data_IF_081698386297
#
_entry.id   IF_081698386297
#
_cell.length_a   1.000
_cell.length_b   1.000
_cell.length_c   1.000
_cell.angle_alpha   90.00
_cell.angle_beta   90.00
_cell.angle_gamma   90.00
#
_symmetry.space_group_name_H-M   'P 1'
#
loop_
_entity.id
_entity.type
_entity.pdbx_description
1 polymer ?
#
# COMPACT_ATOMS: atom_id res chain seq x y z
N UNK A 1 33.39 41.39 -2.59
CA UNK A 1 33.01 40.52 -1.17
C UNK A 1 31.55 40.14 -1.82
N UNK A 2 30.97 40.71 -1.85
CA UNK A 2 29.32 40.43 -2.32
C UNK A 2 29.31 38.88 -2.73
N UNK A 3 30.13 38.71 -3.99
CA UNK A 3 29.84 37.57 -5.14
C UNK A 3 30.50 36.05 -3.78
N UNK A 4 31.53 36.52 -3.47
CA UNK A 4 32.44 35.44 -2.59
C UNK A 4 31.38 34.91 -1.17
N UNK A 5 30.41 35.91 -0.55
CA UNK A 5 29.44 35.71 0.44
C UNK A 5 28.64 34.37 -0.16
N UNK A 6 27.91 35.01 -1.43
CA UNK A 6 26.60 34.77 -2.08
C UNK A 6 27.20 33.19 -2.37
N UNK A 7 28.21 32.74 -3.10
CA UNK A 7 29.31 31.60 -3.37
C UNK A 7 29.11 30.67 -2.12
N UNK A 8 29.62 31.26 -0.93
CA UNK A 8 29.84 30.72 0.34
C UNK A 8 28.07 30.35 0.65
N UNK A 9 27.29 30.77 0.90
CA UNK A 9 26.06 30.45 1.00
C UNK A 9 25.19 29.45 -0.12
N UNK A 10 25.64 29.63 -0.83
CA UNK A 10 25.42 28.50 -2.14
C UNK A 10 25.65 27.12 -1.56
N UNK A 11 26.90 27.20 -0.81
CA UNK A 11 27.85 25.90 -1.05
C UNK A 11 27.17 25.45 0.30
N UNK A 12 26.99 25.89 1.17
CA UNK A 12 26.62 25.64 2.71
C UNK A 12 25.64 25.15 2.60
N UNK A 13 24.29 25.76 1.42
CA UNK A 13 22.82 25.12 1.27
C UNK A 13 22.82 24.11 0.85
N UNK A 14 23.50 23.82 -0.51
CA UNK A 14 23.85 22.71 -1.14
C UNK A 14 24.75 21.31 -0.17
N UNK A 15 25.52 21.60 1.02
CA UNK A 15 25.99 20.92 1.80
C UNK A 15 24.75 20.43 3.05
N UNK A 16 23.83 21.16 3.29
CA UNK A 16 22.74 20.95 4.28
C UNK A 16 21.14 20.09 3.75
N UNK A 17 21.69 19.33 2.13
CA UNK A 17 20.68 18.41 2.05
C UNK A 17 20.83 17.33 2.54
N UNK A 18 19.93 16.76 3.78
CA UNK A 18 19.87 15.70 4.69
C UNK A 18 19.06 14.95 3.66
N UNK A 19 19.45 14.00 2.93
CA UNK A 19 19.01 12.63 2.12
C UNK A 19 17.74 12.47 3.19
N UNK A 20 16.21 12.76 2.82
CA UNK A 20 14.90 12.23 3.26
C UNK A 20 14.85 10.74 3.07
N UNK A 21 14.89 9.77 4.04
CA UNK A 21 14.70 8.40 3.91
C UNK A 21 12.58 9.10 3.71
N UNK A 22 12.52 8.11 2.08
CA UNK A 22 11.41 7.60 2.18
C UNK A 22 11.00 5.98 2.81
N UNK A 23 10.23 5.90 3.91
CA UNK A 23 10.04 4.80 4.82
C UNK A 23 9.15 4.36 4.44
N UNK A 24 8.56 3.22 3.68
CA UNK A 24 7.52 2.66 3.48
C UNK A 24 6.55 2.54 4.68
N UNK A 25 6.38 3.94 5.21
CA UNK A 25 5.11 3.87 6.68
C UNK A 25 3.71 3.32 6.41
N UNK A 26 3.82 1.60 7.08
CA UNK A 26 2.27 1.55 7.43
C UNK A 26 1.34 2.21 7.72
N UNK A 27 1.78 3.56 8.80
CA UNK A 27 1.11 4.33 9.12
C UNK A 27 1.06 6.02 8.69
N UNK A 28 1.39 5.76 7.62
CA UNK A 28 1.30 6.65 6.65
C UNK A 28 0.11 6.84 5.45
N UNK A 29 -0.22 5.22 5.30
CA UNK A 29 -1.32 4.74 4.72
C UNK A 29 -2.88 4.08 5.21
N UNK A 30 -2.03 3.43 6.77
CA UNK A 30 -3.31 3.08 7.27
C UNK A 30 -3.45 3.10 8.67
N UNK A 31 -4.51 3.20 9.52
CA UNK A 31 -4.93 3.52 10.82
C UNK A 31 -4.67 2.11 11.79
N UNK A 32 -3.78 1.88 12.00
CA UNK A 32 -3.67 0.61 12.57
C UNK A 32 -4.54 0.47 13.95
N UNK A 33 -5.08 1.02 14.59
CA UNK A 33 -6.14 1.37 15.40
C UNK A 33 -7.27 0.95 15.00
N UNK A 34 -7.85 0.90 13.69
CA UNK A 34 -8.89 0.47 12.30
C UNK A 34 -8.96 -0.46 12.05
N UNK A 35 -9.00 -2.00 12.55
CA UNK A 35 -8.49 -3.37 12.12
C UNK A 35 -10.29 -3.41 10.78
N UNK A 36 -10.14 -4.00 9.54
CA UNK A 36 -11.67 -4.02 9.21
C UNK A 36 -11.56 -5.51 9.14
N UNK A 37 -12.56 -6.29 9.19
CA UNK A 37 -12.66 -7.56 8.69
C UNK A 37 -14.13 -7.63 7.44
N UNK A 38 -13.74 -8.09 5.99
CA UNK A 38 -14.99 -8.43 5.46
C UNK A 38 -15.14 -10.13 5.07
N UNK A 39 -15.96 -10.24 4.57
CA UNK A 39 -16.16 -11.57 3.32
C UNK A 39 -16.93 -11.13 1.92
N UNK A 40 -16.18 -11.58 1.32
CA UNK A 40 -16.98 -11.37 -0.18
C UNK A 40 -16.19 -11.76 -0.97
N UNK A 41 -16.94 -11.45 -2.34
CA UNK A 41 -16.91 -11.58 -3.74
C UNK A 41 -14.89 -11.02 -4.30
N UNK A 42 -14.10 -11.60 -4.34
CA UNK A 42 -13.16 -11.69 -5.41
C UNK A 42 -12.93 -10.90 -6.74
N UNK A 43 -13.21 -10.02 -7.24
CA UNK A 43 -13.82 -9.20 -8.61
C UNK A 43 -12.56 -9.23 -9.38
N UNK A 44 -11.44 -8.44 -8.73
CA UNK A 44 -10.03 -8.36 -9.74
C UNK A 44 -8.82 -8.41 -8.95
N UNK A 45 -7.80 -8.80 -9.38
CA UNK A 45 -6.53 -9.52 -8.72
C UNK A 45 -5.15 -8.66 -9.46
N UNK A 46 -4.50 -7.76 -8.93
CA UNK A 46 -3.36 -7.08 -9.94
C UNK A 46 -2.18 -7.62 -9.27
N UNK A 47 -1.88 -8.09 -9.70
CA UNK A 47 -0.37 -9.14 -9.32
C UNK A 47 1.06 -8.48 -9.78
N UNK A 48 1.05 -6.81 -9.28
CA UNK A 48 2.02 -6.18 -10.01
C UNK A 48 3.18 -5.56 -8.92
N UNK A 49 4.23 -5.30 -9.00
CA UNK A 49 5.49 -4.35 -7.77
C UNK A 49 5.00 -2.91 -8.13
N UNK A 50 4.95 -2.08 -6.82
CA UNK A 50 5.36 -2.78 -5.63
C UNK A 50 4.27 -3.20 -4.27
N UNK A 51 2.92 -3.05 -5.16
CA UNK A 51 2.64 -4.06 -4.26
C UNK A 51 1.11 -4.12 -4.92
N UNK A 52 0.74 -5.92 -4.64
CA UNK A 52 -0.79 -6.49 -5.71
C UNK A 52 -1.71 -5.79 -4.96
N UNK A 53 -2.67 -5.47 -5.40
CA UNK A 53 -3.74 -5.23 -5.11
C UNK A 53 -5.10 -6.48 -5.39
N UNK A 54 -5.87 -6.33 -4.76
CA UNK A 54 -7.15 -7.07 -4.88
C UNK A 54 -8.40 -6.41 -4.73
N UNK A 55 -9.51 -6.40 -5.30
CA UNK A 55 -10.55 -5.90 -5.03
C UNK A 55 -11.98 -7.28 -4.54
N UNK A 56 -12.62 -6.55 -3.55
CA UNK A 56 -13.46 -8.36 -3.10
C UNK A 56 -14.63 -6.55 -2.74
N UNK A 57 -16.34 -7.31 -3.61
CA UNK A 57 -17.42 -7.38 -3.09
C UNK A 57 -18.29 -7.75 -2.26
N UNK A 58 -18.38 -6.78 -0.98
CA UNK A 58 -19.16 -7.42 -0.31
C UNK A 58 -20.60 -6.77 0.11
N UNK A 59 -21.21 -8.03 0.02
CA UNK A 59 -22.90 -7.93 0.00
C UNK A 59 -23.57 -7.67 1.44
N UNK A 60 -24.10 -7.18 1.98
CA UNK A 60 -25.02 -6.66 3.00
C UNK A 60 -26.10 -7.66 3.36
N UNK A 61 -26.60 -7.67 4.03
CA UNK A 61 -28.15 -8.12 4.82
C UNK A 61 -29.24 -7.39 3.59
N UNK A 62 -29.26 -6.22 3.32
CA UNK A 62 -30.33 -5.81 2.36
C UNK A 62 -30.02 -6.30 0.92
N UNK A 63 -28.48 -6.62 0.59
CA UNK A 63 -28.65 -7.21 -0.22
C UNK A 63 -27.45 -5.89 -1.65
N UNK A 64 -27.53 -4.88 -0.78
CA UNK A 64 -26.76 -3.79 -1.33
C UNK A 64 -25.28 -4.17 -1.44
N UNK A 65 -24.15 -4.38 -2.73
CA UNK A 65 -22.90 -4.70 -2.46
C UNK A 65 -22.17 -2.90 -2.20
N UNK A 66 -20.81 -3.58 -1.69
CA UNK A 66 -19.55 -2.38 -1.25
C UNK A 66 -18.36 -3.16 -2.14
N UNK A 67 -18.23 -2.41 -2.89
CA UNK A 67 -16.76 -2.77 -3.42
C UNK A 67 -15.32 -2.18 -2.67
N UNK A 68 -14.69 -3.34 -2.19
CA UNK A 68 -13.40 -3.41 -1.71
C UNK A 68 -12.27 -3.44 -2.28
N UNK A 69 -11.30 -2.40 -1.96
CA UNK A 69 -9.59 -2.81 -2.41
C UNK A 69 -8.95 -3.06 -1.60
N UNK A 70 -8.00 -3.78 -1.60
CA UNK A 70 -6.83 -4.29 -0.87
C UNK A 70 -5.65 -4.06 -0.79
N UNK A 71 -4.74 -3.52 -0.73
CA UNK A 71 -3.14 -3.78 -0.82
C UNK A 71 -2.64 -4.79 -0.06
N UNK A 72 -1.44 -5.39 -0.65
CA UNK A 72 -0.83 -6.21 0.34
C UNK A 72 0.48 -6.16 -0.01
N UNK A 73 1.92 -6.82 0.28
CA UNK A 73 3.01 -6.95 0.18
C UNK A 73 3.59 -7.31 -1.46
N UNK A 74 4.55 -6.40 -2.13
CA UNK A 74 4.69 -7.00 -2.98
C UNK A 74 5.20 -8.35 -3.23
N UNK A 75 4.74 -8.65 -4.93
CA UNK A 75 4.55 -10.04 -5.43
C UNK A 75 6.22 -10.55 -4.96
N UNK A 76 7.41 -10.10 -4.98
CA UNK A 76 8.86 -10.86 -4.63
C UNK A 76 8.27 -11.40 -2.79
N UNK A 77 7.70 -10.58 -2.10
CA UNK A 77 8.29 -10.53 -0.81
C UNK A 77 6.88 -11.71 -0.65
N UNK A 78 5.80 -11.80 -1.37
CA UNK A 78 4.93 -12.87 -1.09
C UNK A 78 5.33 -13.98 -1.83
N UNK A 79 5.88 -14.29 -2.95
CA UNK A 79 6.67 -15.35 -3.40
C UNK A 79 7.31 -15.76 -2.73
N UNK A 80 7.84 -15.67 -2.16
CA UNK A 80 9.06 -15.78 -0.51
C UNK A 80 8.76 -16.80 0.54
N UNK A 81 7.30 -15.96 0.49
CA UNK A 81 6.39 -16.40 1.37
C UNK A 81 5.57 -17.56 1.21
N UNK A 82 6.05 -18.05 0.00
CA UNK A 82 5.43 -19.60 -0.87
C UNK A 82 3.61 -19.60 -1.11
N UNK A 83 3.89 -17.76 -1.54
CA UNK A 83 2.70 -17.20 -1.67
C UNK A 83 2.61 -16.71 -3.17
N UNK A 84 1.81 -17.42 -3.81
CA UNK A 84 1.90 -17.35 -5.46
C UNK A 84 0.41 -16.75 -5.99
N UNK A 85 0.40 -15.97 -6.92
CA UNK A 85 -0.38 -15.28 -7.99
C UNK A 85 -2.07 -16.47 -7.74
N UNK A 86 -1.69 -17.42 -7.77
CA UNK A 86 -3.10 -18.79 -8.08
C UNK A 86 -3.88 -19.06 -6.95
N UNK A 87 -3.42 -18.43 -5.41
CA UNK A 87 -3.49 -17.91 -4.12
C UNK A 87 -4.93 -17.33 -4.11
N UNK A 88 -5.37 -16.55 -5.23
CA UNK A 88 -6.47 -15.37 -5.06
C UNK A 88 -6.58 -15.43 -7.40
N UNK A 89 -7.63 -15.70 -6.81
CA UNK A 89 -8.63 -15.65 -8.06
C UNK A 89 -10.14 -15.33 -7.83
N UNK A 90 -10.42 -14.47 -9.29
CA UNK A 90 -11.59 -13.60 -9.45
C UNK A 90 -12.52 -14.88 -9.06
N UNK A 91 -13.66 -14.59 -8.51
CA UNK A 91 -14.96 -15.56 -8.33
C UNK A 91 -14.48 -16.55 -6.85
N UNK A 92 -13.41 -16.46 -6.41
CA UNK A 92 -13.27 -16.90 -4.87
C UNK A 92 -13.89 -16.12 -3.76
N UNK A 93 -14.87 -16.64 -3.15
CA UNK A 93 -14.85 -15.84 -1.83
C UNK A 93 -13.96 -15.51 -0.40
N UNK A 94 -13.66 -14.69 -0.10
CA UNK A 94 -12.53 -14.44 0.44
C UNK A 94 -12.80 -13.94 2.00
N UNK A 95 -12.06 -13.85 3.03
CA UNK A 95 -11.96 -12.82 4.16
C UNK A 95 -10.55 -12.52 4.36
N UNK A 96 -11.39 -11.26 4.16
CA UNK A 96 -10.07 -10.61 4.58
C UNK A 96 -10.27 -9.63 5.94
N UNK A 97 -8.83 -9.80 6.37
CA UNK A 97 -8.54 -8.81 7.45
C UNK A 97 -7.33 -8.00 7.71
N UNK A 98 -7.40 -6.53 7.81
CA UNK A 98 -6.82 -5.57 7.17
C UNK A 98 -6.84 -4.47 8.15
N UNK A 99 -6.92 -3.04 7.60
CA UNK A 99 -6.89 -1.71 8.36
C UNK A 99 -7.46 -0.78 7.44
N UNK A 100 -7.99 0.05 8.14
CA UNK A 100 -8.79 1.36 7.20
C UNK A 100 -7.41 2.35 6.91
N UNK A 101 -7.67 2.73 5.51
CA UNK A 101 -6.90 3.61 5.19
C UNK A 101 -7.23 5.09 5.68
#
# INVERSE_FOLDING_TARGET
MKTHIAFLLAVVLIGAAVPVLSHHSFTAEYDGTKPVKVTGTVTKVEWTNPHIWFYVDVKDENGNVTSWAFSAAPPGVLQRRGITKDVLKIGDVVKVDGFRA
#
